data_IF_385735720096
#
_entry.id   IF_385735720096
#
_cell.length_a   1.000
_cell.length_b   1.000
_cell.length_c   1.000
_cell.angle_alpha   90.00
_cell.angle_beta   90.00
_cell.angle_gamma   90.00
#
_symmetry.space_group_name_H-M   'P 1'
#
loop_
_entity.id
_entity.type
_entity.pdbx_description
1 polymer ?
#
# COMPACT_ATOMS: atom_id res chain seq x y z
N UNK A 1 2.15 -27.21 6.98
CA UNK A 1 1.34 -25.77 7.06
C UNK A 1 2.53 -24.93 7.06
N UNK A 2 2.41 -23.87 6.22
CA UNK A 2 3.24 -22.93 6.13
C UNK A 2 3.02 -21.90 7.29
N UNK A 3 3.95 -21.26 7.51
CA UNK A 3 3.72 -20.29 9.27
C UNK A 3 4.75 -18.61 9.04
N UNK A 4 4.36 -17.83 8.91
CA UNK A 4 4.91 -16.79 8.71
C UNK A 4 6.64 -16.82 10.20
N UNK A 5 7.52 -16.63 9.22
CA UNK A 5 9.20 -16.35 10.50
C UNK A 5 8.67 -15.75 11.80
N UNK A 6 8.08 -14.70 11.73
CA UNK A 6 8.22 -13.62 12.70
C UNK A 6 6.83 -14.30 13.77
N UNK A 7 5.63 -14.98 12.74
CA UNK A 7 4.42 -15.43 14.41
C UNK A 7 5.36 -16.80 14.51
N UNK A 8 6.28 -17.93 14.30
CA UNK A 8 6.96 -18.96 14.12
C UNK A 8 7.46 -18.54 15.69
N UNK A 9 8.20 -17.46 15.78
CA UNK A 9 8.96 -17.20 17.47
C UNK A 9 8.26 -16.10 18.04
N UNK A 10 7.07 -15.74 17.94
CA UNK A 10 6.07 -14.78 18.52
C UNK A 10 7.09 -13.27 18.68
N UNK A 11 7.73 -12.96 17.73
CA UNK A 11 8.61 -12.00 17.66
C UNK A 11 7.67 -10.70 16.92
N UNK A 12 7.96 -9.53 17.16
CA UNK A 12 7.40 -8.14 16.23
C UNK A 12 8.97 -7.77 15.14
N UNK A 13 8.48 -7.14 14.37
CA UNK A 13 10.09 -6.29 13.96
C UNK A 13 10.35 -5.34 14.74
N UNK A 14 11.51 -4.55 14.98
CA UNK A 14 11.93 -3.63 15.43
C UNK A 14 11.51 -2.34 14.96
N UNK A 15 11.16 -1.07 15.71
CA UNK A 15 10.87 0.13 14.70
C UNK A 15 12.14 0.64 14.08
N UNK A 16 13.34 -0.08 14.41
CA UNK A 16 14.50 0.55 13.46
C UNK A 16 14.27 -0.51 12.65
N UNK A 17 13.52 -1.27 12.06
CA UNK A 17 13.57 -2.23 10.94
C UNK A 17 13.38 -1.48 9.28
N UNK A 18 14.36 -1.19 8.74
CA UNK A 18 13.90 -0.38 7.32
C UNK A 18 12.44 -1.36 6.93
N UNK A 19 11.83 -2.36 6.92
CA UNK A 19 11.11 -2.96 6.20
C UNK A 19 9.54 -3.17 7.84
N UNK A 20 10.20 -2.42 8.62
CA UNK A 20 9.15 -1.85 9.59
C UNK A 20 7.55 -1.65 8.94
N UNK A 21 6.78 -2.39 9.05
CA UNK A 21 5.26 -2.09 8.73
C UNK A 21 5.04 -0.48 8.93
N UNK A 22 4.95 0.12 10.22
CA UNK A 22 4.95 1.39 10.36
C UNK A 22 5.64 2.22 9.42
N UNK A 23 7.13 1.84 9.06
CA UNK A 23 7.58 2.64 8.17
C UNK A 23 7.18 2.61 7.30
N UNK A 24 6.28 1.63 6.37
CA UNK A 24 5.30 2.10 4.84
C UNK A 24 4.83 3.21 5.38
N UNK A 25 5.65 4.79 5.10
CA UNK A 25 4.12 6.02 4.94
C UNK A 25 3.06 5.57 3.59
N UNK A 26 3.34 5.05 2.63
CA UNK A 26 3.09 4.78 1.67
C UNK A 26 1.85 3.91 1.57
N UNK A 27 1.78 3.39 3.08
CA UNK A 27 0.73 2.14 2.96
C UNK A 27 -0.66 2.43 2.94
N UNK A 28 -1.20 3.78 3.06
CA UNK A 28 -2.51 3.99 2.72
C UNK A 28 -2.63 4.20 1.39
N UNK A 29 -2.15 4.72 0.49
CA UNK A 29 -2.16 5.22 -0.70
C UNK A 29 -1.57 3.52 -1.56
N UNK A 30 -1.07 2.36 -0.71
CA UNK A 30 -0.92 1.22 -1.28
C UNK A 30 -1.94 0.40 -0.76
N UNK A 31 -2.93 0.23 0.41
CA UNK A 31 -4.07 -0.47 0.42
C UNK A 31 -5.21 0.27 -0.23
N UNK A 32 -5.18 1.54 -0.76
CA UNK A 32 -6.45 2.24 -1.79
C UNK A 32 -6.12 1.94 -2.86
N UNK A 33 -5.10 0.77 -3.73
CA UNK A 33 -4.74 0.37 -5.18
C UNK A 33 -6.28 -0.88 -5.09
N UNK A 34 -6.77 -1.08 -5.79
CA UNK A 34 -7.96 -1.70 -5.89
C UNK A 34 -7.76 -1.73 -7.50
N UNK A 35 -7.42 -3.67 -8.19
CA UNK A 35 -7.35 -4.04 -8.97
C UNK A 35 -8.29 -4.57 -9.36
N UNK A 36 -9.18 -4.03 -10.36
CA UNK A 36 -10.18 -5.35 -10.75
C UNK A 36 -10.23 -6.10 -11.60
N UNK A 37 -9.65 -5.68 -12.81
CA UNK A 37 -9.11 -6.52 -13.75
C UNK A 37 -7.73 -5.91 -14.50
N UNK A 38 -6.93 -7.01 -15.32
CA UNK A 38 -5.28 -6.56 -15.40
C UNK A 38 -5.10 -5.08 -16.16
N UNK A 39 -6.33 -4.38 -16.90
CA UNK A 39 -6.22 -2.98 -17.20
C UNK A 39 -7.34 -2.25 -16.12
N UNK A 40 -7.78 -2.99 -15.16
CA UNK A 40 -9.00 -1.66 -14.38
C UNK A 40 -8.09 -1.69 -12.76
N UNK A 41 -7.73 -0.40 -12.77
CA UNK A 41 -6.91 0.35 -11.76
C UNK A 41 -7.71 1.30 -10.91
N UNK A 42 -8.18 1.46 -9.82
CA UNK A 42 -8.63 1.97 -9.41
C UNK A 42 -9.02 2.89 -8.24
N UNK A 43 -8.83 4.51 -7.61
CA UNK A 43 -8.16 4.52 -6.39
C UNK A 43 -9.47 4.75 -5.48
N UNK A 44 -9.11 3.71 -4.52
CA UNK A 44 -9.84 3.32 -3.31
C UNK A 44 -10.47 4.48 -2.49
N UNK A 45 -9.21 5.42 -3.00
CA UNK A 45 -9.42 7.46 -2.04
C UNK A 45 -10.91 8.06 -2.64
N UNK A 46 -11.09 7.97 -3.88
CA UNK A 46 -12.07 8.86 -4.43
C UNK A 46 -12.41 8.02 -5.71
N UNK A 47 -12.65 6.71 -5.90
CA UNK A 47 -13.30 5.97 -7.28
C UNK A 47 -12.84 6.28 -8.20
N UNK A 48 -11.92 6.69 -8.77
CA UNK A 48 -11.35 6.97 -10.33
C UNK A 48 -10.70 5.87 -10.64
N UNK A 49 -10.93 5.75 -11.76
CA UNK A 49 -10.34 4.07 -12.43
C UNK A 49 -9.41 4.90 -13.27
N UNK A 50 -8.30 3.75 -13.76
CA UNK A 50 -7.23 4.00 -14.35
C UNK A 50 -6.77 2.84 -15.38
N UNK A 51 -6.18 3.38 -16.41
CA UNK A 51 -5.78 2.17 -17.84
C UNK A 51 -4.75 1.48 -17.08
N UNK A 52 -4.17 1.72 -16.29
CA UNK A 52 -2.57 1.18 -15.26
C UNK A 52 -2.39 1.35 -14.18
N UNK A 53 -1.29 0.72 -13.41
CA UNK A 53 -1.21 0.96 -12.28
C UNK A 53 -0.31 2.25 -12.42
N UNK A 54 0.69 2.45 -13.10
CA UNK A 54 1.22 4.16 -13.07
C UNK A 54 0.64 5.65 -13.04
N UNK A 55 -1.02 4.83 -13.96
CA UNK A 55 -1.56 6.20 -13.93
C UNK A 55 -2.17 6.79 -12.18
N UNK A 56 -2.03 5.57 -12.19
CA UNK A 56 -3.14 5.63 -10.53
C UNK A 56 -1.97 6.12 -9.45
N UNK A 57 -1.07 5.72 -9.76
CA UNK A 57 0.60 6.28 -8.49
C UNK A 57 0.33 7.86 -9.21
N UNK A 58 0.81 8.00 -10.33
CA UNK A 58 0.72 9.23 -10.32
C UNK A 58 -1.12 10.36 -9.90
N UNK A 59 -1.68 9.72 -9.71
CA UNK A 59 -2.97 10.06 -9.02
C UNK A 59 -2.59 10.27 -7.88
N UNK A 60 -2.51 9.41 -7.00
CA UNK A 60 -1.91 9.75 -5.53
C UNK A 60 -1.10 10.71 -5.28
N UNK A 61 0.31 11.00 -6.28
CA UNK A 61 1.35 11.72 -6.20
C UNK A 61 0.92 13.47 -6.46
N UNK A 62 -0.48 13.29 -7.20
CA UNK A 62 -0.98 14.46 -8.00
C UNK A 62 -2.00 15.28 -6.27
N UNK A 63 -2.95 14.39 -6.17
CA UNK A 63 -4.20 14.46 -5.82
C UNK A 63 -4.62 13.77 -4.30
N UNK A 64 -3.67 12.78 -3.60
CA UNK A 64 -3.56 12.28 -2.12
C UNK A 64 -2.20 12.26 -1.85
N UNK A 65 -1.43 13.44 -2.26
CA UNK A 65 -0.25 13.77 -1.21
C UNK A 65 -0.19 13.76 0.16
N UNK A 66 -0.94 14.18 0.72
CA UNK A 66 -1.19 14.04 2.00
C UNK A 66 -1.91 12.93 2.66
N UNK A 67 -2.31 11.53 2.05
CA UNK A 67 -2.40 10.76 2.45
C UNK A 67 -1.82 9.37 2.67
N UNK A 68 -0.76 9.91 3.62
CA UNK A 68 0.78 8.78 3.89
C UNK A 68 0.26 8.76 5.42
N UNK A 69 0.52 7.70 6.14
CA UNK A 69 0.90 8.04 7.64
C UNK A 69 0.62 9.32 8.16
N UNK A 70 -0.23 9.56 9.17
CA UNK A 70 0.03 10.59 10.45
C UNK A 70 0.41 9.79 11.28
#
# INVERSE_FOLDING_TARGET
RWIPILKKYQVELPLECPFHEKRDIFYPQQAAKFQHRTSQWTCGLCGKSFYSEKHLEAHFDSRHKSNVNT
#
